data_IF_236995494810
#
_entry.id   IF_236995494810
#
_cell.length_a   1.000
_cell.length_b   1.000
_cell.length_c   1.000
_cell.angle_alpha   90.00
_cell.angle_beta   90.00
_cell.angle_gamma   90.00
#
_symmetry.space_group_name_H-M   'P 1'
#
loop_
_entity.id
_entity.type
_entity.pdbx_description
1 polymer ?
#
# COMPACT_ATOMS: atom_id res chain seq x y z
N UNK A 1 7.79 -23.26 12.76
CA UNK A 1 7.90 -21.79 12.43
C UNK A 1 7.48 -21.55 11.73
N UNK A 2 6.45 -20.36 11.09
CA UNK A 2 5.86 -20.59 10.04
C UNK A 2 7.18 -19.47 9.17
N UNK A 3 6.68 -20.38 7.87
CA UNK A 3 7.39 -19.55 6.52
C UNK A 3 6.86 -18.50 6.32
N UNK A 4 7.81 -17.44 5.60
CA UNK A 4 6.97 -15.74 5.29
C UNK A 4 6.58 -16.17 3.75
N UNK A 5 5.81 -15.68 3.32
CA UNK A 5 5.10 -15.72 1.83
C UNK A 5 5.71 -14.27 1.30
N UNK A 6 6.12 -13.85 -0.08
CA UNK A 6 6.07 -12.34 -0.34
C UNK A 6 5.44 -12.45 -1.61
N UNK A 7 4.52 -11.01 -1.87
CA UNK A 7 3.87 -10.40 -2.66
C UNK A 7 4.43 -9.10 -3.20
N UNK A 8 4.22 -9.33 -4.44
CA UNK A 8 4.33 -8.00 -5.16
C UNK A 8 2.98 -7.62 -5.94
N UNK A 9 2.96 -6.19 -5.65
CA UNK A 9 1.31 -5.81 -6.26
C UNK A 9 1.57 -5.69 -7.92
N UNK A 10 0.91 -5.55 -8.97
CA UNK A 10 1.32 -6.17 -10.08
C UNK A 10 1.02 -4.58 -10.34
N UNK A 11 1.61 -3.79 -11.56
CA UNK A 11 2.12 -2.32 -11.82
C UNK A 11 3.06 -1.79 -10.96
N UNK A 12 2.83 -0.96 -10.27
CA UNK A 12 3.66 0.02 -9.55
C UNK A 12 4.52 -0.92 -8.38
N UNK A 13 4.27 -2.13 -8.04
CA UNK A 13 4.82 -3.29 -7.55
C UNK A 13 6.03 -3.70 -7.72
N UNK A 14 6.03 -4.24 -9.59
CA UNK A 14 7.35 -4.92 -10.21
C UNK A 14 8.19 -3.65 -9.84
N UNK A 15 7.52 -2.69 -10.57
CA UNK A 15 8.66 -1.37 -11.00
C UNK A 15 9.44 -1.00 -9.41
N UNK A 16 8.57 -1.53 -8.39
CA UNK A 16 9.34 -0.66 -6.94
C UNK A 16 10.25 -2.03 -6.59
N UNK A 17 9.59 -3.20 -6.82
CA UNK A 17 10.88 -4.21 -6.42
C UNK A 17 11.83 -4.17 -7.16
N UNK A 18 11.40 -3.90 -8.32
CA UNK A 18 12.89 -4.22 -9.13
C UNK A 18 13.66 -3.03 -8.63
N UNK A 19 13.62 -2.03 -8.63
CA UNK A 19 14.22 -0.54 -8.39
C UNK A 19 14.97 -0.47 -6.84
N UNK A 20 14.30 -0.95 -5.80
CA UNK A 20 14.38 -1.41 -4.48
C UNK A 20 14.56 -1.95 -3.41
N UNK A 21 14.33 -3.25 -4.31
CA UNK A 21 14.34 -4.97 -3.65
C UNK A 21 13.42 -5.27 -2.37
N UNK A 22 12.19 -4.26 -2.04
CA UNK A 22 11.26 -4.80 -1.34
C UNK A 22 9.79 -5.48 -1.66
N UNK A 23 9.16 -5.91 -1.06
CA UNK A 23 7.65 -6.44 -1.46
C UNK A 23 6.55 -5.61 -0.52
N UNK A 24 5.68 -5.35 -1.80
CA UNK A 24 4.54 -4.95 -1.23
C UNK A 24 3.63 -5.57 -0.13
N UNK A 25 4.18 -6.60 -0.02
CA UNK A 25 3.12 -7.49 1.20
C UNK A 25 3.81 -8.63 1.62
N UNK A 26 3.37 -9.09 2.78
CA UNK A 26 4.21 -10.21 3.80
C UNK A 26 3.38 -10.85 4.25
N UNK A 27 2.80 -12.23 3.77
CA UNK A 27 1.95 -13.16 5.32
C UNK A 27 2.82 -13.82 5.84
N UNK A 28 2.54 -13.96 7.24
CA UNK A 28 3.42 -15.42 8.32
C UNK A 28 2.20 -15.76 9.04
N UNK A 29 1.74 -17.03 8.72
CA UNK A 29 0.42 -17.21 9.36
C UNK A 29 -0.92 -16.32 8.84
N UNK A 30 -1.62 -16.06 10.00
CA UNK A 30 -2.68 -15.37 10.01
C UNK A 30 -2.49 -13.90 9.42
N UNK A 31 -0.77 -13.21 10.14
CA UNK A 31 -1.12 -11.69 9.81
C UNK A 31 -0.32 -11.44 8.57
N UNK A 32 -0.75 -10.47 7.77
CA UNK A 32 -0.29 -10.04 6.76
C UNK A 32 0.54 -8.29 7.14
N UNK A 33 1.40 -8.03 6.38
CA UNK A 33 2.33 -6.80 6.95
C UNK A 33 2.40 -6.34 5.48
N UNK A 34 1.78 -5.14 5.46
CA UNK A 34 2.15 -3.67 4.55
C UNK A 34 3.17 -3.28 4.48
N UNK A 35 4.21 -3.20 3.16
CA UNK A 35 4.68 -1.75 2.99
C UNK A 35 4.19 -0.46 2.78
N UNK A 36 4.39 0.53 2.79
CA UNK A 36 3.43 2.49 2.59
C UNK A 36 2.97 1.83 1.40
N UNK A 37 2.04 2.65 0.97
CA UNK A 37 1.25 3.00 -0.43
C UNK A 37 1.21 4.34 -0.28
N UNK A 38 1.56 4.79 -1.57
CA UNK A 38 0.76 6.69 -1.56
C UNK A 38 0.67 6.48 -2.73
N UNK A 39 -0.20 7.71 -3.18
CA UNK A 39 -0.92 7.82 -4.74
C UNK A 39 -0.66 8.04 -5.72
N UNK A 40 0.26 7.26 -6.03
CA UNK A 40 1.18 6.84 -7.25
C UNK A 40 0.08 5.82 -8.18
N UNK A 41 -0.45 5.92 -9.63
CA UNK A 41 -0.38 4.98 -10.82
C UNK A 41 0.50 4.12 -10.41
N UNK A 42 0.27 3.30 -11.53
CA UNK A 42 1.40 1.60 -12.46
C UNK A 42 2.24 2.33 -12.93
N UNK A 43 2.20 3.96 -13.55
CA UNK A 43 3.40 4.71 -13.84
C UNK A 43 3.99 5.58 -12.86
N UNK A 44 3.96 5.18 -11.25
CA UNK A 44 4.90 6.27 -10.30
C UNK A 44 4.20 7.42 -10.80
N UNK A 45 3.36 8.05 -10.85
CA UNK A 45 2.81 9.33 -11.73
C UNK A 45 1.69 9.67 -10.58
N UNK A 46 2.10 10.79 -9.57
CA UNK A 46 1.31 11.16 -8.59
C UNK A 46 0.43 12.35 -9.09
N UNK A 47 -1.32 12.25 -8.79
CA UNK A 47 -2.10 13.00 -9.28
C UNK A 47 -2.23 14.91 -8.36
N UNK A 48 -1.85 16.01 -9.22
CA UNK A 48 -1.76 17.10 -8.50
C UNK A 48 -2.92 17.25 -7.12
N UNK A 49 -4.12 16.99 -7.42
CA UNK A 49 -4.99 16.61 -6.08
C UNK A 49 -4.57 16.41 -5.01
N UNK A 50 -4.62 16.65 -4.14
CA UNK A 50 -4.03 16.10 -2.80
C UNK A 50 -5.60 14.90 -2.19
N UNK A 51 -6.69 15.59 -2.72
CA UNK A 51 -7.49 14.59 -3.12
C UNK A 51 -7.79 13.28 -3.25
N UNK A 52 -7.21 13.66 -4.82
CA UNK A 52 -7.23 12.13 -5.75
C UNK A 52 -5.83 11.54 -5.35
N UNK A 53 -4.74 11.99 -4.88
CA UNK A 53 -3.73 11.21 -4.53
C UNK A 53 -4.00 10.08 -3.40
N UNK A 54 -4.81 10.57 -1.93
CA UNK A 54 -5.37 10.05 -0.68
C UNK A 54 -6.31 8.84 -1.30
N UNK A 55 -6.91 9.36 -2.43
CA UNK A 55 -7.66 8.28 -2.95
C UNK A 55 -7.23 6.87 -3.16
N UNK A 56 -6.26 7.43 -4.11
CA UNK A 56 -5.19 6.35 -5.21
C UNK A 56 -4.44 5.58 -3.76
N UNK A 57 -3.82 6.30 -3.13
CA UNK A 57 -2.93 5.47 -1.69
C UNK A 57 -3.81 4.55 -1.50
N UNK A 58 -5.21 5.05 -0.75
CA UNK A 58 -6.43 3.80 -0.41
C UNK A 58 -6.54 2.63 -1.49
N UNK A 59 -6.62 2.80 -2.69
CA UNK A 59 -7.09 2.19 -3.41
C UNK A 59 -5.50 1.34 -3.95
N UNK A 60 -4.25 1.48 -3.62
CA UNK A 60 -3.47 1.12 -3.48
C UNK A 60 -3.09 0.29 -2.25
N UNK A 61 -3.36 0.55 -1.28
CA UNK A 61 -3.64 -0.24 0.44
C UNK A 61 -4.32 -1.53 -0.12
N UNK A 62 -5.63 -1.17 -1.07
CA UNK A 62 -6.55 -2.81 -1.41
C UNK A 62 -5.81 -3.63 -2.10
N UNK A 63 -5.46 -2.81 -3.21
CA UNK A 63 -4.70 -3.63 -3.95
C UNK A 63 -3.37 -4.64 -4.03
N UNK A 64 -2.96 -4.14 -2.91
CA UNK A 64 -1.78 -4.34 -1.49
C UNK A 64 -2.26 -5.53 -1.58
N UNK A 65 -3.24 -5.51 -0.27
CA UNK A 65 -3.95 -6.34 0.59
C UNK A 65 -4.89 -7.80 -0.14
N UNK A 66 -4.96 -7.14 -1.31
CA UNK A 66 -5.92 -8.50 -1.90
C UNK A 66 -4.58 -9.58 -2.32
N UNK A 67 -3.48 -8.98 -3.01
CA UNK A 67 -2.20 -10.11 -3.08
C UNK A 67 -2.17 -11.11 -2.06
N UNK A 68 -1.98 -10.74 -0.73
CA UNK A 68 -2.16 -11.43 0.63
C UNK A 68 -3.03 -12.24 1.04
N UNK A 69 -4.26 -12.23 -0.16
CA UNK A 69 -5.67 -12.51 0.26
C UNK A 69 -6.29 -11.46 1.96
N UNK A 70 -5.99 -10.41 1.48
CA UNK A 70 -6.84 -9.58 2.90
C UNK A 70 -7.32 -8.36 1.87
N UNK A 71 -8.53 -8.19 2.99
CA UNK A 71 -9.39 -6.73 2.36
C UNK A 71 -9.19 -5.69 3.49
N UNK A 72 -9.81 -5.02 3.48
CA UNK A 72 -10.31 -3.88 4.08
C UNK A 72 -11.27 -4.34 5.65
N UNK A 73 -11.98 -4.99 5.78
CA UNK A 73 -12.54 -5.66 6.73
C UNK A 73 -11.54 -6.37 7.94
N UNK A 74 -10.34 -7.09 7.33
CA UNK A 74 -8.84 -7.44 8.06
C UNK A 74 -8.16 -6.03 8.72
N UNK A 75 -7.89 -5.08 8.15
CA UNK A 75 -7.18 -3.95 8.39
C UNK A 75 -7.43 -3.83 10.51
N UNK A 76 -6.57 -4.20 11.21
CA UNK A 76 -6.56 -3.84 12.38
C UNK A 76 -5.69 -2.86 13.09
N UNK A 77 -5.04 -1.92 11.98
CA UNK A 77 -3.99 -1.25 12.20
C UNK A 77 -3.42 -0.10 11.00
N UNK A 78 -3.80 0.41 11.12
CA UNK A 78 -3.37 2.23 10.08
C UNK A 78 -2.47 2.87 11.02
N UNK A 79 -0.95 3.33 10.29
CA UNK A 79 0.09 4.51 10.23
C UNK A 79 -0.51 5.45 9.01
N UNK A 80 -0.41 6.26 9.24
CA UNK A 80 -0.50 7.54 7.83
C UNK A 80 0.32 8.39 8.22
N UNK A 81 0.95 8.83 7.17
CA UNK A 81 2.70 9.82 6.70
C UNK A 81 1.87 10.53 6.11
N UNK A 82 1.90 11.91 6.46
CA UNK A 82 1.47 13.07 5.80
C UNK A 82 2.63 14.13 5.89
N UNK A 83 3.13 14.68 4.26
CA UNK A 83 3.81 15.74 4.64
C UNK A 83 4.04 17.29 5.14
N UNK A 84 2.50 17.22 5.21
CA UNK A 84 1.91 18.78 5.97
C UNK A 84 0.68 18.68 6.74
N UNK A 85 0.40 18.92 8.32
CA UNK A 85 -0.80 18.68 8.96
C UNK A 85 -2.33 19.91 8.01
N UNK A 86 -1.61 20.83 7.07
CA UNK A 86 -2.70 21.45 6.86
C UNK A 86 -3.50 20.71 5.71
N UNK A 87 -3.29 19.93 5.18
CA UNK A 87 -4.12 19.37 3.87
C UNK A 87 -5.28 17.61 4.77
N UNK A 88 -5.40 17.64 6.09
CA UNK A 88 -6.11 16.82 6.30
C UNK A 88 -7.33 17.29 6.44
N UNK A 89 -8.41 17.48 5.97
CA UNK A 89 -9.78 17.04 5.47
C UNK A 89 -10.17 16.06 6.88
N UNK A 90 -10.97 16.58 8.04
CA UNK A 90 -11.53 15.40 9.02
C UNK A 90 -11.90 14.22 8.10
N UNK A 91 -11.96 13.21 8.68
CA UNK A 91 -12.10 11.37 8.73
C UNK A 91 -13.89 12.08 9.22
#
# INVERSE_FOLDING_TARGET
>A
MTTPSFFITPGYGTRLHDALHYSQAMRIGDRVEISGQGGWNDDLVIPESIEEEIEQAFKNVERTLATAGARWPHVVHVNSYQESIKNIGAA
#
